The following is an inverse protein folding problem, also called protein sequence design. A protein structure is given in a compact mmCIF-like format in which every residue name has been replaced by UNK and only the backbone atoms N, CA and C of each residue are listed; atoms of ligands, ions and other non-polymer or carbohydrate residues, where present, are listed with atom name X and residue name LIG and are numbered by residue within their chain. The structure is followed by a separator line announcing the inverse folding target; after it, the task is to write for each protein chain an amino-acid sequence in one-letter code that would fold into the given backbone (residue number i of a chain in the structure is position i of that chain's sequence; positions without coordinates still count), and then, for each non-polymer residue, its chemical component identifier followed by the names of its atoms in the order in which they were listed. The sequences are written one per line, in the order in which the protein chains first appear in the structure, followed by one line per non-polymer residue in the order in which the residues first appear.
data_IF_896182835087
#
_entry.id   IF_896182835087
#
_cell.length_a   1.000
_cell.length_b   1.000
_cell.length_c   1.000
_cell.angle_alpha   90.00
_cell.angle_beta   90.00
_cell.angle_gamma   90.00
#
_symmetry.space_group_name_H-M   'P 1'
#
loop_
_entity.id
_entity.type
_entity.pdbx_description
1 polymer ?
2 non-polymer ?
3 non-polymer ?
4 non-polymer ?
5 non-polymer ?
6 non-polymer ?
7 non-polymer ?
8 non-polymer ?
9 water ?
#
# COMPACT_ATOMS: atom_id res chain seq x y z
N UNK A 1 -6.87 13.08 -18.73
CA UNK A 1 -7.52 11.87 -18.18
C UNK A 1 -6.44 10.88 -17.83
N UNK A 2 -6.63 10.34 -16.66
CA UNK A 2 -5.59 9.68 -15.95
C UNK A 2 -5.63 8.19 -16.29
N UNK A 3 -4.50 7.52 -16.16
CA UNK A 3 -4.48 6.11 -16.47
C UNK A 3 -5.46 5.29 -15.64
N UNK A 4 -6.08 4.32 -16.30
CA UNK A 4 -6.96 3.39 -15.63
C UNK A 4 -6.23 2.61 -14.54
N UNK A 5 -6.95 2.17 -13.53
CA UNK A 5 -6.35 1.37 -12.45
C UNK A 5 -5.55 0.18 -12.99
N UNK A 6 -6.10 -0.50 -13.99
CA UNK A 6 -5.44 -1.72 -14.48
C UNK A 6 -4.15 -1.34 -15.18
N UNK A 7 -4.09 -0.15 -15.79
CA UNK A 7 -2.87 0.31 -16.46
C UNK A 7 -1.83 0.71 -15.47
N UNK A 8 -2.24 1.34 -14.38
CA UNK A 8 -1.26 1.67 -13.35
C UNK A 8 -0.65 0.38 -12.72
N UNK A 9 -1.51 -0.62 -12.50
CA UNK A 9 -1.05 -1.94 -12.02
C UNK A 9 -0.05 -2.55 -12.99
N UNK A 10 -0.31 -2.40 -14.30
CA UNK A 10 0.60 -2.91 -15.31
C UNK A 10 1.96 -2.21 -15.22
N UNK A 11 1.95 -0.90 -15.05
CA UNK A 11 3.21 -0.14 -14.99
C UNK A 11 4.04 -0.57 -13.79
N UNK A 12 3.41 -0.76 -12.63
CA UNK A 12 4.12 -1.21 -11.44
C UNK A 12 4.80 -2.57 -11.69
N UNK A 13 4.08 -3.55 -12.24
CA UNK A 13 4.65 -4.88 -12.57
C UNK A 13 5.68 -4.80 -13.67
N UNK A 14 5.51 -3.87 -14.62
CA UNK A 14 6.47 -3.68 -15.69
C UNK A 14 7.78 -3.16 -15.17
N UNK A 15 7.73 -2.34 -14.16
CA UNK A 15 8.96 -1.88 -13.52
C UNK A 15 9.76 -3.12 -13.05
N UNK A 16 9.10 -4.02 -12.36
CA UNK A 16 9.76 -5.22 -11.86
C UNK A 16 10.29 -6.04 -13.04
N UNK A 17 9.48 -6.19 -14.09
CA UNK A 17 9.94 -6.97 -15.25
C UNK A 17 11.21 -6.37 -15.88
N UNK A 18 11.23 -5.05 -16.07
CA UNK A 18 12.38 -4.44 -16.72
C UNK A 18 13.66 -4.46 -15.83
N UNK A 19 13.46 -4.34 -14.52
CA UNK A 19 14.57 -4.46 -13.57
C UNK A 19 15.11 -5.88 -13.67
N UNK A 20 14.19 -6.84 -13.64
CA UNK A 20 14.56 -8.24 -13.76
C UNK A 20 15.29 -8.58 -15.07
N UNK A 21 14.99 -7.88 -16.17
CA UNK A 21 15.60 -8.15 -17.45
C UNK A 21 16.99 -7.49 -17.54
N UNK A 22 17.32 -6.64 -16.58
CA UNK A 22 18.65 -6.07 -16.45
C UNK A 22 18.80 -4.89 -17.38
N UNK A 23 17.66 -4.39 -17.87
CA UNK A 23 17.58 -3.39 -18.95
C UNK A 23 17.72 -1.95 -18.39
N UNK A 24 18.90 -1.39 -18.14
CA UNK A 24 18.88 -0.04 -17.51
C UNK A 24 18.05 0.97 -18.31
N UNK A 25 18.31 1.09 -19.60
CA UNK A 25 17.60 2.07 -20.40
C UNK A 25 16.10 1.83 -20.36
N UNK A 26 15.70 0.56 -20.49
CA UNK A 26 14.27 0.24 -20.47
C UNK A 26 13.61 0.66 -19.17
N UNK A 27 14.29 0.41 -18.06
CA UNK A 27 13.79 0.84 -16.78
C UNK A 27 13.60 2.36 -16.73
N UNK A 28 14.61 3.12 -17.15
CA UNK A 28 14.58 4.57 -17.13
C UNK A 28 13.43 5.14 -17.97
N UNK A 29 13.09 4.49 -19.09
CA UNK A 29 12.02 4.98 -19.96
C UNK A 29 10.64 4.91 -19.32
N UNK A 30 10.51 4.09 -18.27
CA UNK A 30 9.26 3.97 -17.50
C UNK A 30 9.00 5.21 -16.65
N UNK A 31 10.06 5.92 -16.29
CA UNK A 31 9.95 7.11 -15.45
C UNK A 31 9.85 8.41 -16.26
N UNK A 32 9.13 9.37 -15.68
CA UNK A 32 9.08 10.73 -16.21
C UNK A 32 10.50 11.32 -16.09
N UNK A 33 10.84 12.29 -16.94
CA UNK A 33 12.21 12.82 -16.91
C UNK A 33 12.68 13.40 -15.57
N UNK A 34 11.75 13.94 -14.81
CA UNK A 34 12.04 14.57 -13.55
C UNK A 34 11.45 13.74 -12.39
N UNK A 35 11.34 12.42 -12.59
CA UNK A 35 10.77 11.56 -11.56
C UNK A 35 11.58 11.59 -10.25
N UNK A 36 10.89 11.31 -9.15
CA UNK A 36 11.49 11.23 -7.80
C UNK A 36 11.40 9.83 -7.20
N UNK A 37 12.53 9.35 -6.66
CA UNK A 37 12.58 8.07 -5.97
C UNK A 37 13.02 8.26 -4.51
N UNK A 38 12.24 7.73 -3.60
CA UNK A 38 12.62 7.74 -2.17
C UNK A 38 12.77 6.28 -1.74
N UNK A 39 14.02 5.86 -1.46
CA UNK A 39 14.23 4.49 -1.01
C UNK A 39 15.50 4.48 -0.17
N UNK A 40 15.41 4.12 1.11
CA UNK A 40 14.18 3.88 1.87
C UNK A 40 13.52 5.18 2.33
N UNK A 41 12.34 5.09 2.91
CA UNK A 41 11.72 6.29 3.55
C UNK A 41 12.69 6.87 4.56
N UNK A 42 12.72 8.17 4.65
CA UNK A 42 13.66 8.82 5.57
C UNK A 42 15.01 8.95 4.93
N UNK A 43 15.00 9.10 3.59
CA UNK A 43 16.17 9.58 2.83
C UNK A 43 15.76 10.63 1.77
N UNK A 44 16.69 11.52 1.45
CA UNK A 44 16.66 12.52 0.34
C UNK A 44 16.15 11.82 -0.95
N UNK A 45 15.22 12.47 -1.67
CA UNK A 45 14.79 11.87 -2.95
C UNK A 45 15.91 11.89 -3.95
N UNK A 46 15.96 10.84 -4.76
CA UNK A 46 16.74 10.80 -6.00
C UNK A 46 15.88 11.47 -7.08
N UNK A 47 16.41 12.42 -7.84
CA UNK A 47 15.60 13.20 -8.77
C UNK A 47 16.16 13.19 -10.19
N UNK A 48 15.34 12.73 -11.13
CA UNK A 48 15.65 12.77 -12.54
C UNK A 48 16.32 11.52 -13.03
N UNK A 49 16.22 11.28 -14.35
CA UNK A 49 16.75 10.05 -14.93
C UNK A 49 18.29 9.85 -14.72
N UNK A 50 19.11 10.90 -14.83
CA UNK A 50 20.56 10.76 -14.55
C UNK A 50 20.83 10.23 -13.14
N UNK A 51 20.15 10.82 -12.17
CA UNK A 51 20.27 10.42 -10.78
C UNK A 51 19.72 9.04 -10.55
N UNK A 52 18.58 8.72 -11.19
CA UNK A 52 18.03 7.38 -11.05
C UNK A 52 18.94 6.30 -11.62
N UNK A 53 19.56 6.58 -12.76
CA UNK A 53 20.50 5.66 -13.41
C UNK A 53 21.64 5.39 -12.44
N UNK A 54 22.15 6.46 -11.80
CA UNK A 54 23.27 6.30 -10.86
C UNK A 54 22.87 5.41 -9.70
N UNK A 55 21.61 5.48 -9.30
CA UNK A 55 21.12 4.72 -8.17
C UNK A 55 20.82 3.26 -8.52
N UNK A 56 20.28 3.00 -9.71
CA UNK A 56 19.85 1.66 -10.10
C UNK A 56 20.97 0.81 -10.67
N UNK A 57 21.97 1.44 -11.30
CA UNK A 57 23.00 0.68 -12.02
C UNK A 57 23.69 -0.35 -11.12
N UNK A 58 24.08 0.05 -9.89
CA UNK A 58 24.72 -0.91 -8.99
C UNK A 58 23.86 -2.12 -8.64
N UNK A 59 22.54 -1.93 -8.54
CA UNK A 59 21.61 -3.05 -8.28
C UNK A 59 21.52 -3.96 -9.50
N UNK A 60 21.42 -3.36 -10.69
CA UNK A 60 21.44 -4.16 -11.93
C UNK A 60 22.73 -4.95 -12.03
N UNK A 61 23.85 -4.32 -11.69
CA UNK A 61 25.14 -5.05 -11.68
C UNK A 61 25.16 -6.20 -10.65
N UNK A 62 24.41 -6.06 -9.57
CA UNK A 62 24.31 -7.11 -8.56
C UNK A 62 23.21 -8.13 -8.81
N UNK A 63 22.78 -8.21 -10.07
CA UNK A 63 21.68 -9.12 -10.46
C UNK A 63 20.49 -9.06 -9.51
N UNK A 64 19.99 -7.86 -9.25
CA UNK A 64 18.77 -7.68 -8.46
C UNK A 64 17.63 -8.44 -9.13
N UNK A 65 16.83 -9.13 -8.31
CA UNK A 65 15.62 -9.79 -8.75
C UNK A 65 14.46 -9.38 -7.85
N UNK A 66 13.33 -9.06 -8.47
CA UNK A 66 12.15 -8.56 -7.74
C UNK A 66 10.99 -9.48 -8.02
N UNK A 67 10.42 -10.03 -6.97
CA UNK A 67 9.31 -10.94 -7.07
C UNK A 67 8.05 -10.19 -6.57
N UNK A 68 7.20 -9.74 -7.52
CA UNK A 68 6.05 -8.92 -7.13
C UNK A 68 4.92 -9.74 -6.55
N UNK A 69 4.23 -9.16 -5.57
CA UNK A 69 2.96 -9.65 -5.09
C UNK A 69 1.82 -9.04 -5.89
N UNK A 70 0.70 -8.91 -5.22
CA UNK A 70 -0.53 -8.36 -5.83
C UNK A 70 -0.51 -6.84 -5.76
N UNK A 71 -0.76 -6.13 -6.87
CA UNK A 71 -0.83 -4.68 -6.83
C UNK A 71 -2.21 -4.23 -6.37
N UNK A 72 -2.24 -3.03 -5.80
CA UNK A 72 -3.45 -2.40 -5.31
C UNK A 72 -3.51 -1.02 -5.97
N UNK A 73 -4.72 -0.60 -6.30
CA UNK A 73 -4.91 0.72 -6.86
C UNK A 73 -5.40 1.72 -5.82
N UNK A 74 -6.02 2.76 -6.31
CA UNK A 74 -6.50 3.88 -5.49
C UNK A 74 -7.54 4.59 -6.35
N UNK A 75 -8.14 5.63 -5.79
CA UNK A 75 -9.18 6.35 -6.51
C UNK A 75 -8.72 7.74 -6.87
N UNK A 76 -7.40 7.93 -6.91
CA UNK A 76 -6.81 9.24 -7.22
C UNK A 76 -6.30 9.42 -8.65
N UNK A 77 -6.54 8.43 -9.50
CA UNK A 77 -6.07 8.43 -10.89
C UNK A 77 -4.54 8.26 -11.05
N UNK A 78 -3.82 8.07 -9.95
CA UNK A 78 -2.36 8.07 -10.00
C UNK A 78 -1.61 6.98 -9.21
N UNK A 79 -2.15 6.57 -8.07
CA UNK A 79 -1.39 5.72 -7.14
C UNK A 79 -1.58 4.25 -7.40
N UNK A 80 -0.52 3.50 -7.11
CA UNK A 80 -0.58 2.05 -7.07
C UNK A 80 0.44 1.59 -6.04
N UNK A 81 0.14 0.54 -5.31
CA UNK A 81 1.00 -0.03 -4.26
C UNK A 81 1.31 -1.49 -4.64
N UNK A 82 2.60 -1.84 -4.58
CA UNK A 82 3.00 -3.20 -4.97
C UNK A 82 3.92 -3.75 -3.89
N UNK A 83 3.46 -4.72 -3.10
CA UNK A 83 4.40 -5.54 -2.32
C UNK A 83 5.28 -6.34 -3.23
N UNK A 84 6.50 -6.61 -2.73
CA UNK A 84 7.46 -7.44 -3.50
C UNK A 84 8.53 -7.91 -2.54
N UNK A 85 9.27 -8.92 -2.99
CA UNK A 85 10.49 -9.35 -2.30
C UNK A 85 11.60 -9.05 -3.27
N UNK A 86 12.68 -8.44 -2.77
CA UNK A 86 13.81 -8.03 -3.57
C UNK A 86 15.05 -8.75 -3.08
N UNK A 87 15.73 -9.45 -3.99
CA UNK A 87 17.00 -10.16 -3.72
C UNK A 87 18.11 -9.55 -4.53
N UNK A 88 19.27 -9.37 -3.90
CA UNK A 88 20.36 -8.70 -4.58
C UNK A 88 21.64 -8.97 -3.80
N UNK A 89 22.79 -8.80 -4.44
CA UNK A 89 24.13 -8.83 -3.79
C UNK A 89 25.11 -7.89 -4.48
N UNK A 90 26.35 -7.82 -4.00
CA UNK A 90 27.41 -7.18 -4.77
C UNK A 90 27.58 -7.92 -6.11
N UNK A 91 28.07 -7.24 -7.15
CA UNK A 91 28.23 -7.96 -8.42
C UNK A 91 28.96 -9.30 -8.26
N UNK A 92 28.32 -10.37 -8.71
CA UNK A 92 28.89 -11.72 -8.60
C UNK A 92 28.87 -12.39 -7.22
N UNK A 93 28.03 -11.94 -6.30
CA UNK A 93 27.91 -12.63 -5.01
C UNK A 93 27.13 -13.92 -5.27
N UNK A 94 27.51 -15.02 -4.59
CA UNK A 94 26.64 -16.21 -4.56
C UNK A 94 25.42 -15.96 -3.69
N UNK A 95 24.39 -16.85 -3.77
CA UNK A 95 23.16 -16.71 -2.97
C UNK A 95 23.45 -16.50 -1.47
N UNK A 96 24.51 -17.16 -1.00
CA UNK A 96 25.07 -17.00 0.35
C UNK A 96 25.26 -15.53 0.81
N UNK A 97 25.66 -14.67 -0.11
CA UNK A 97 25.90 -13.27 0.22
C UNK A 97 24.91 -12.38 -0.56
N UNK A 98 23.76 -12.95 -0.91
CA UNK A 98 22.63 -12.16 -1.40
C UNK A 98 21.60 -12.04 -0.30
N UNK A 99 21.15 -10.82 -0.02
CA UNK A 99 20.10 -10.55 0.94
C UNK A 99 18.75 -10.38 0.26
N UNK A 100 17.71 -10.59 1.04
CA UNK A 100 16.34 -10.59 0.57
C UNK A 100 15.52 -9.67 1.46
N UNK A 101 14.69 -8.80 0.85
CA UNK A 101 13.97 -7.80 1.60
C UNK A 101 12.54 -7.77 1.11
N UNK A 102 11.60 -7.78 2.04
CA UNK A 102 10.21 -7.56 1.75
C UNK A 102 9.97 -6.05 1.71
N UNK A 103 9.33 -5.58 0.65
CA UNK A 103 9.05 -4.18 0.49
C UNK A 103 7.59 -3.99 0.07
N UNK A 104 7.11 -2.76 0.25
CA UNK A 104 5.90 -2.30 -0.46
C UNK A 104 6.19 -0.94 -1.10
N UNK A 105 6.15 -0.92 -2.42
CA UNK A 105 6.40 0.24 -3.23
C UNK A 105 5.13 1.01 -3.54
N UNK A 106 5.18 2.32 -3.36
CA UNK A 106 4.10 3.19 -3.74
C UNK A 106 4.58 4.00 -4.96
N UNK A 107 3.82 3.88 -6.04
CA UNK A 107 4.11 4.58 -7.25
C UNK A 107 2.98 5.57 -7.57
N UNK A 108 3.36 6.73 -8.10
CA UNK A 108 2.39 7.69 -8.61
C UNK A 108 2.74 7.82 -10.08
N UNK A 109 1.75 7.51 -10.91
CA UNK A 109 1.90 7.53 -12.37
C UNK A 109 1.27 8.85 -12.90
N UNK A 110 1.89 9.49 -13.87
CA UNK A 110 1.35 10.69 -14.52
C UNK A 110 0.21 10.39 -15.49
N UNK A 111 -0.33 11.44 -16.08
CA UNK A 111 -1.38 11.32 -17.07
C UNK A 111 -0.97 10.48 -18.27
N UNK A 112 0.32 10.52 -18.60
CA UNK A 112 0.86 9.77 -19.75
C UNK A 112 1.29 8.33 -19.40
N UNK A 113 1.14 7.98 -18.15
CA UNK A 113 1.41 6.62 -17.67
C UNK A 113 2.85 6.42 -17.19
N UNK A 114 3.68 7.46 -17.27
CA UNK A 114 5.05 7.35 -16.76
C UNK A 114 5.12 7.58 -15.26
N UNK A 115 6.08 6.95 -14.61
CA UNK A 115 6.18 7.03 -13.16
C UNK A 115 6.77 8.38 -12.77
N UNK A 116 6.03 9.11 -11.96
CA UNK A 116 6.46 10.43 -11.46
C UNK A 116 7.10 10.32 -10.11
N UNK A 117 6.64 9.36 -9.32
CA UNK A 117 7.23 9.19 -8.00
C UNK A 117 7.17 7.75 -7.56
N UNK A 118 8.18 7.29 -6.83
CA UNK A 118 8.25 5.97 -6.30
C UNK A 118 8.80 6.10 -4.86
N UNK A 119 8.06 5.55 -3.89
CA UNK A 119 8.54 5.55 -2.49
C UNK A 119 8.53 4.10 -2.03
N UNK A 120 9.62 3.64 -1.48
CA UNK A 120 9.76 2.22 -1.17
C UNK A 120 9.78 1.99 0.35
N UNK A 121 8.75 1.35 0.87
CA UNK A 121 8.65 1.10 2.30
C UNK A 121 9.25 -0.29 2.63
N UNK A 122 10.20 -0.28 3.55
CA UNK A 122 10.89 -1.46 4.10
C UNK A 122 11.76 -1.05 5.21
N UNK A 123 11.81 -1.91 6.22
CA UNK A 123 12.60 -1.72 7.38
C UNK A 123 13.69 -2.75 7.56
N UNK A 124 14.59 -2.50 8.49
CA UNK A 124 15.65 -3.49 8.78
C UNK A 124 15.03 -4.82 9.20
N UNK A 125 13.92 -4.77 9.88
CA UNK A 125 13.21 -5.98 10.36
C UNK A 125 12.46 -6.64 9.18
N UNK A 126 12.49 -6.06 7.97
CA UNK A 126 11.93 -6.67 6.78
C UNK A 126 13.01 -7.32 5.89
N UNK A 127 14.25 -7.25 6.32
CA UNK A 127 15.38 -7.62 5.49
C UNK A 127 16.32 -8.61 6.10
N UNK A 128 16.74 -9.57 5.27
CA UNK A 128 17.73 -10.53 5.67
C UNK A 128 19.19 -9.98 5.68
N UNK A 129 19.37 -8.74 5.21
CA UNK A 129 20.72 -8.11 5.25
C UNK A 129 21.22 -7.87 6.63
N UNK A 130 20.31 -7.83 7.59
CA UNK A 130 20.66 -7.53 8.99
C UNK A 130 19.76 -8.23 10.00
N UNK A 131 20.34 -8.59 11.16
CA UNK A 131 19.49 -9.03 12.30
C UNK A 131 19.49 -7.99 13.41
N UNK A 132 19.93 -6.76 13.12
CA UNK A 132 19.89 -5.75 14.17
C UNK A 132 18.50 -5.45 14.68
N UNK A 133 18.39 -5.22 15.99
CA UNK A 133 17.04 -4.97 16.50
C UNK A 133 16.48 -3.64 16.01
N UNK A 134 15.17 -3.54 15.87
CA UNK A 134 14.51 -2.23 15.63
C UNK A 134 13.12 -2.35 16.23
N UNK A 135 13.04 -2.24 17.56
CA UNK A 135 11.76 -2.43 18.28
C UNK A 135 10.67 -1.48 17.82
N UNK A 136 11.05 -0.29 17.38
CA UNK A 136 10.04 0.64 16.86
C UNK A 136 9.32 0.22 15.60
N UNK A 137 10.08 -0.34 14.64
CA UNK A 137 9.55 -0.87 13.44
C UNK A 137 8.56 -2.00 13.78
N UNK A 138 8.96 -2.88 14.71
CA UNK A 138 8.08 -4.00 15.09
C UNK A 138 6.78 -3.49 15.72
N UNK A 139 6.90 -2.47 16.57
CA UNK A 139 5.74 -1.88 17.23
C UNK A 139 4.75 -1.30 16.23
N UNK A 140 5.26 -0.61 15.23
CA UNK A 140 4.37 -0.01 14.24
C UNK A 140 3.66 -1.09 13.39
N UNK A 141 4.40 -2.14 13.02
CA UNK A 141 3.78 -3.24 12.27
C UNK A 141 2.70 -3.91 13.14
N UNK A 142 2.96 -4.07 14.42
CA UNK A 142 1.97 -4.62 15.33
C UNK A 142 0.72 -3.72 15.42
N UNK A 143 0.91 -2.40 15.52
CA UNK A 143 -0.22 -1.45 15.57
C UNK A 143 -1.13 -1.59 14.34
N UNK A 144 -0.55 -1.77 13.16
CA UNK A 144 -1.28 -1.95 11.90
C UNK A 144 -2.17 -3.17 12.01
N UNK A 145 -1.63 -4.28 12.55
CA UNK A 145 -2.43 -5.47 12.75
C UNK A 145 -3.45 -5.31 13.84
N UNK A 146 -3.08 -4.68 14.93
CA UNK A 146 -4.00 -4.41 16.05
C UNK A 146 -5.25 -3.60 15.59
N UNK A 147 -5.12 -2.63 14.69
CA UNK A 147 -6.30 -1.97 14.11
C UNK A 147 -7.32 -2.97 13.61
N UNK A 148 -6.88 -3.90 12.77
CA UNK A 148 -7.76 -4.91 12.20
C UNK A 148 -8.41 -5.73 13.30
N UNK A 149 -7.61 -6.17 14.28
CA UNK A 149 -8.15 -7.01 15.34
C UNK A 149 -9.27 -6.31 16.10
N UNK A 150 -9.10 -5.03 16.40
CA UNK A 150 -10.10 -4.31 17.18
C UNK A 150 -11.37 -4.10 16.36
N UNK A 151 -11.25 -3.78 15.05
CA UNK A 151 -12.44 -3.71 14.15
C UNK A 151 -13.19 -5.05 14.19
N UNK A 152 -12.44 -6.15 14.05
CA UNK A 152 -13.06 -7.46 13.95
C UNK A 152 -13.81 -7.86 15.21
N UNK A 153 -13.27 -7.45 16.36
CA UNK A 153 -13.86 -7.73 17.66
C UNK A 153 -15.03 -6.74 17.96
N UNK A 154 -15.31 -5.81 17.05
CA UNK A 154 -16.31 -4.75 17.27
C UNK A 154 -16.01 -3.76 18.40
N UNK A 155 -14.73 -3.60 18.68
CA UNK A 155 -14.24 -2.86 19.82
C UNK A 155 -13.83 -1.46 19.36
N UNK A 156 -14.82 -0.62 19.13
CA UNK A 156 -14.59 0.73 18.63
C UNK A 156 -13.82 1.57 19.66
N UNK A 157 -14.22 1.48 20.92
CA UNK A 157 -13.50 2.23 22.00
C UNK A 157 -12.05 1.84 22.07
N UNK A 158 -11.80 0.53 21.91
CA UNK A 158 -10.43 0.02 21.87
C UNK A 158 -9.66 0.49 20.67
N UNK A 159 -10.28 0.46 19.48
CA UNK A 159 -9.62 0.94 18.30
C UNK A 159 -9.15 2.38 18.51
N UNK A 160 -9.99 3.22 19.10
CA UNK A 160 -9.69 4.67 19.19
C UNK A 160 -8.49 4.89 20.12
N UNK A 161 -8.26 3.97 21.06
CA UNK A 161 -7.10 4.14 21.97
C UNK A 161 -5.76 4.05 21.23
N UNK A 162 -5.75 3.49 20.03
CA UNK A 162 -4.51 3.39 19.20
C UNK A 162 -4.17 4.70 18.52
N UNK A 163 -5.15 5.62 18.49
CA UNK A 163 -5.15 6.79 17.62
C UNK A 163 -4.97 8.12 18.38
N UNK A 164 -4.33 9.08 17.71
CA UNK A 164 -4.16 10.45 18.18
C UNK A 164 -5.42 11.27 17.96
N UNK A 165 -5.71 12.21 18.86
CA UNK A 165 -6.80 13.17 18.60
C UNK A 165 -6.62 13.95 17.30
N UNK A 166 -5.39 14.05 16.81
CA UNK A 166 -5.08 14.73 15.57
C UNK A 166 -5.13 13.85 14.34
N UNK A 167 -5.68 12.63 14.44
CA UNK A 167 -5.68 11.67 13.34
C UNK A 167 -6.26 12.26 12.08
N UNK A 168 -5.52 12.17 10.99
CA UNK A 168 -6.02 12.47 9.65
C UNK A 168 -6.07 11.10 8.92
N UNK A 169 -7.22 10.74 8.37
CA UNK A 169 -7.32 9.54 7.61
C UNK A 169 -8.04 9.71 6.28
N UNK A 170 -7.67 8.87 5.32
CA UNK A 170 -8.23 8.93 3.97
C UNK A 170 -8.51 7.52 3.44
N UNK A 171 -9.76 7.30 3.07
CA UNK A 171 -10.24 5.98 2.67
C UNK A 171 -11.28 6.04 1.57
N UNK A 172 -10.98 5.61 0.34
CA UNK A 172 -9.70 5.22 -0.23
C UNK A 172 -8.89 6.47 -0.47
N UNK A 173 -7.58 6.30 -0.64
CA UNK A 173 -6.78 7.40 -1.20
C UNK A 173 -7.43 7.88 -2.49
N UNK A 174 -7.60 9.22 -2.59
CA UNK A 174 -8.32 9.85 -3.66
C UNK A 174 -9.74 10.25 -3.33
N UNK A 175 -10.05 10.28 -2.04
CA UNK A 175 -11.36 10.75 -1.60
C UNK A 175 -11.17 12.10 -0.91
N UNK A 176 -11.06 12.13 0.41
CA UNK A 176 -10.82 13.35 1.16
C UNK A 176 -10.24 12.93 2.51
N UNK A 177 -9.65 13.87 3.20
CA UNK A 177 -9.13 13.60 4.51
C UNK A 177 -10.22 13.86 5.53
N UNK A 178 -10.39 12.94 6.49
CA UNK A 178 -11.23 13.14 7.67
C UNK A 178 -10.27 13.39 8.85
N UNK A 179 -10.70 14.21 9.81
CA UNK A 179 -9.86 14.52 10.96
C UNK A 179 -10.58 14.16 12.25
N UNK A 180 -9.84 13.61 13.21
CA UNK A 180 -10.29 13.51 14.57
C UNK A 180 -10.90 12.18 14.99
N UNK A 181 -10.85 11.96 16.30
CA UNK A 181 -11.31 10.66 16.84
C UNK A 181 -12.84 10.49 16.67
N UNK A 182 -13.61 11.56 16.70
CA UNK A 182 -15.08 11.36 16.59
C UNK A 182 -15.43 10.94 15.15
N UNK A 183 -14.71 11.47 14.15
CA UNK A 183 -14.94 11.02 12.81
C UNK A 183 -14.53 9.56 12.66
N UNK A 184 -13.39 9.18 13.27
CA UNK A 184 -12.96 7.81 13.21
C UNK A 184 -13.95 6.89 13.88
N UNK A 185 -14.51 7.36 14.98
CA UNK A 185 -15.53 6.58 15.70
C UNK A 185 -16.75 6.32 14.81
N UNK A 186 -17.20 7.36 14.09
CA UNK A 186 -18.34 7.17 13.17
C UNK A 186 -17.98 6.12 12.07
N UNK A 187 -16.81 6.28 11.44
CA UNK A 187 -16.36 5.40 10.37
C UNK A 187 -16.28 3.96 10.90
N UNK A 188 -15.65 3.80 12.04
CA UNK A 188 -15.53 2.47 12.67
C UNK A 188 -16.90 1.86 13.08
N UNK A 189 -17.83 2.72 13.50
CA UNK A 189 -19.19 2.31 13.92
C UNK A 189 -19.93 1.81 12.71
N UNK A 190 -19.80 2.53 11.60
CA UNK A 190 -20.39 2.06 10.33
C UNK A 190 -19.77 0.71 9.93
N UNK A 191 -18.46 0.56 10.10
CA UNK A 191 -17.77 -0.70 9.73
C UNK A 191 -18.37 -1.86 10.53
N UNK A 192 -18.40 -1.70 11.87
CA UNK A 192 -18.89 -2.72 12.73
C UNK A 192 -20.34 -3.06 12.44
N UNK A 193 -21.17 -2.04 12.14
CA UNK A 193 -22.57 -2.26 11.87
C UNK A 193 -22.77 -3.01 10.56
N UNK A 194 -21.78 -2.94 9.66
CA UNK A 194 -21.78 -3.61 8.36
C UNK A 194 -21.04 -4.95 8.42
N UNK A 195 -20.72 -5.41 9.63
CA UNK A 195 -20.01 -6.71 9.79
C UNK A 195 -18.72 -6.78 9.06
N UNK A 196 -17.99 -5.67 9.02
CA UNK A 196 -16.66 -5.64 8.39
C UNK A 196 -15.73 -6.66 9.12
N UNK A 197 -15.01 -7.42 8.32
CA UNK A 197 -13.89 -8.26 8.79
C UNK A 197 -12.68 -7.93 7.97
N UNK A 198 -11.56 -7.71 8.68
CA UNK A 198 -10.31 -7.26 8.09
C UNK A 198 -9.23 -8.30 8.45
N UNK A 199 -8.79 -9.05 7.44
CA UNK A 199 -7.81 -10.15 7.67
C UNK A 199 -6.49 -9.69 7.08
N UNK A 200 -5.52 -9.46 7.95
CA UNK A 200 -4.23 -8.92 7.55
C UNK A 200 -3.32 -10.00 7.02
N UNK A 201 -2.56 -9.62 6.00
CA UNK A 201 -1.61 -10.49 5.34
C UNK A 201 -0.22 -10.12 5.79
N UNK A 202 0.41 -9.32 4.98
CA UNK A 202 1.81 -8.95 5.10
C UNK A 202 1.97 -7.56 5.70
N UNK A 203 3.04 -7.37 6.46
CA UNK A 203 3.43 -6.04 6.95
C UNK A 203 4.86 -5.69 6.58
N UNK A 204 5.11 -4.40 6.42
CA UNK A 204 6.45 -3.82 6.35
C UNK A 204 6.46 -2.55 7.17
N UNK A 205 7.64 -2.18 7.62
CA UNK A 205 7.84 -0.86 8.26
C UNK A 205 8.54 0.07 7.32
N UNK A 206 8.40 1.40 7.54
CA UNK A 206 9.31 2.35 6.94
C UNK A 206 10.51 2.65 7.82
N UNK A 207 11.60 3.10 7.23
CA UNK A 207 12.82 3.43 7.96
C UNK A 207 12.86 4.91 8.33
N UNK A 208 11.69 5.48 8.57
CA UNK A 208 11.63 6.90 8.91
C UNK A 208 11.14 7.16 10.33
N UNK A 209 11.04 6.09 11.14
CA UNK A 209 10.54 6.22 12.48
C UNK A 209 9.06 6.56 12.58
N UNK A 210 8.33 6.40 11.48
CA UNK A 210 6.93 6.85 11.43
C UNK A 210 5.95 5.87 10.79
N UNK A 211 6.31 5.31 9.62
CA UNK A 211 5.36 4.56 8.82
C UNK A 211 5.42 3.05 8.99
N UNK A 212 4.28 2.43 8.71
CA UNK A 212 4.19 0.99 8.50
C UNK A 212 3.04 0.76 7.54
N UNK A 213 2.96 -0.45 6.98
CA UNK A 213 1.87 -0.79 6.05
C UNK A 213 1.49 -2.27 6.20
N UNK A 214 0.21 -2.57 6.00
CA UNK A 214 -0.31 -3.92 6.10
C UNK A 214 -1.24 -4.17 4.88
N UNK A 215 -1.11 -5.35 4.28
CA UNK A 215 -2.09 -5.77 3.27
C UNK A 215 -3.28 -6.38 4.01
N UNK A 216 -4.45 -6.13 3.47
CA UNK A 216 -5.68 -6.56 4.15
C UNK A 216 -6.67 -7.13 3.15
N UNK A 217 -7.34 -8.21 3.52
CA UNK A 217 -8.44 -8.74 2.75
C UNK A 217 -9.67 -8.55 3.63
N UNK A 218 -10.61 -7.71 3.19
CA UNK A 218 -11.80 -7.39 3.95
C UNK A 218 -13.07 -7.94 3.27
N UNK A 219 -14.04 -8.25 4.10
CA UNK A 219 -15.44 -8.45 3.67
C UNK A 219 -16.38 -7.56 4.49
N UNK A 220 -17.58 -7.36 3.92
CA UNK A 220 -18.62 -6.60 4.63
C UNK A 220 -19.94 -6.83 3.94
N UNK A 221 -21.02 -6.54 4.65
CA UNK A 221 -22.37 -6.61 4.05
C UNK A 221 -22.43 -5.77 2.78
N UNK A 222 -23.13 -6.27 1.76
CA UNK A 222 -23.29 -5.53 0.52
C UNK A 222 -23.99 -4.16 0.76
N UNK A 223 -24.91 -4.14 1.70
CA UNK A 223 -25.64 -2.91 2.09
C UNK A 223 -25.03 -2.43 3.41
N UNK A 224 -24.74 -1.13 3.53
CA UNK A 224 -25.06 -0.05 2.62
C UNK A 224 -23.97 0.34 1.64
N UNK A 225 -22.79 -0.25 1.75
CA UNK A 225 -21.63 0.26 0.97
C UNK A 225 -21.74 0.07 -0.54
N UNK A 226 -22.25 -1.08 -0.94
CA UNK A 226 -22.24 -1.45 -2.35
C UNK A 226 -22.90 -0.44 -3.27
N UNK A 227 -24.10 0.01 -2.93
CA UNK A 227 -24.74 1.00 -3.83
C UNK A 227 -23.97 2.32 -3.89
N UNK A 228 -23.36 2.73 -2.78
CA UNK A 228 -22.54 3.94 -2.75
C UNK A 228 -21.29 3.72 -3.60
N UNK A 229 -20.60 2.59 -3.44
CA UNK A 229 -19.46 2.31 -4.30
C UNK A 229 -19.84 2.36 -5.78
N UNK A 230 -20.97 1.76 -6.10
CA UNK A 230 -21.41 1.70 -7.51
C UNK A 230 -21.63 3.10 -8.06
N UNK A 231 -22.24 3.97 -7.28
CA UNK A 231 -22.48 5.34 -7.70
C UNK A 231 -21.18 6.14 -7.91
N UNK A 232 -20.09 5.76 -7.26
CA UNK A 232 -18.87 6.56 -7.36
C UNK A 232 -17.77 5.83 -8.09
N UNK A 233 -18.15 4.93 -8.98
CA UNK A 233 -17.20 4.21 -9.83
C UNK A 233 -16.19 3.42 -9.08
N UNK A 234 -16.61 2.84 -7.96
CA UNK A 234 -15.73 1.99 -7.17
C UNK A 234 -16.16 0.52 -7.09
N UNK A 235 -17.24 0.22 -7.78
CA UNK A 235 -17.79 -1.14 -7.85
C UNK A 235 -18.42 -1.25 -9.21
N UNK A 236 -17.72 -1.89 -10.13
CA UNK A 236 -18.20 -2.01 -11.50
C UNK A 236 -18.81 -3.37 -11.85
N UNK A 237 -19.25 -4.14 -10.86
CA UNK A 237 -19.86 -5.45 -11.12
C UNK A 237 -21.36 -5.27 -11.18
N UNK A 238 -22.08 -6.22 -11.79
CA UNK A 238 -23.54 -6.11 -11.68
C UNK A 238 -24.03 -6.20 -10.22
N UNK A 239 -25.15 -5.54 -9.95
CA UNK A 239 -25.73 -5.55 -8.62
C UNK A 239 -26.21 -6.98 -8.34
N UNK A 240 -26.09 -7.44 -7.09
CA UNK A 240 -26.54 -8.79 -6.75
C UNK A 240 -28.05 -8.88 -6.86
N UNK A 241 -28.55 -10.08 -7.14
CA UNK A 241 -30.00 -10.27 -7.23
C UNK A 241 -30.64 -9.99 -5.87
N UNK A 242 -30.00 -10.46 -4.80
CA UNK A 242 -30.48 -10.20 -3.45
C UNK A 242 -29.41 -9.45 -2.66
N UNK A 243 -29.53 -8.11 -2.60
CA UNK A 243 -28.48 -7.41 -1.86
C UNK A 243 -28.40 -7.76 -0.37
N UNK A 244 -29.39 -8.45 0.17
CA UNK A 244 -29.42 -8.77 1.57
C UNK A 244 -28.59 -9.99 1.95
N UNK A 245 -28.23 -10.78 0.96
CA UNK A 245 -27.40 -11.98 1.17
C UNK A 245 -25.93 -11.76 0.75
N UNK A 246 -25.70 -10.84 -0.18
CA UNK A 246 -24.40 -10.63 -0.81
C UNK A 246 -23.39 -9.96 0.13
N UNK A 247 -22.12 -10.25 -0.10
CA UNK A 247 -21.04 -9.53 0.56
C UNK A 247 -20.17 -8.79 -0.48
N UNK A 248 -19.52 -7.72 -0.04
CA UNK A 248 -18.45 -7.07 -0.77
C UNK A 248 -17.11 -7.49 -0.19
N UNK A 249 -16.16 -7.80 -1.06
CA UNK A 249 -14.79 -8.01 -0.68
C UNK A 249 -13.93 -6.87 -1.18
N UNK A 250 -13.00 -6.39 -0.35
CA UNK A 250 -12.04 -5.41 -0.76
C UNK A 250 -10.66 -5.86 -0.37
N UNK A 251 -9.71 -5.84 -1.29
CA UNK A 251 -8.28 -6.03 -1.00
C UNK A 251 -7.62 -4.65 -0.95
N UNK A 252 -6.94 -4.32 0.14
CA UNK A 252 -6.34 -3.02 0.24
C UNK A 252 -5.02 -3.05 1.00
N UNK A 253 -4.28 -1.95 0.92
CA UNK A 253 -3.14 -1.74 1.79
C UNK A 253 -3.43 -0.56 2.69
N UNK A 254 -3.24 -0.72 3.99
CA UNK A 254 -3.43 0.40 4.94
C UNK A 254 -2.04 0.84 5.32
N UNK A 255 -1.76 2.12 5.15
CA UNK A 255 -0.50 2.73 5.58
C UNK A 255 -0.81 3.54 6.80
N UNK A 256 -0.02 3.38 7.82
CA UNK A 256 -0.15 4.19 9.02
C UNK A 256 1.10 5.03 9.30
N UNK A 257 0.87 6.16 9.97
CA UNK A 257 1.96 6.97 10.49
C UNK A 257 1.76 7.16 11.96
N UNK A 258 2.84 7.05 12.73
CA UNK A 258 2.76 7.06 14.18
C UNK A 258 3.56 8.24 14.70
N UNK A 259 3.00 8.92 15.70
CA UNK A 259 3.57 10.20 16.17
C UNK A 259 4.56 9.97 17.28
N UNK A 260 4.99 11.08 17.92
CA UNK A 260 6.02 11.11 18.97
C UNK A 260 5.59 10.47 20.28
N UNK A 261 4.32 10.14 20.38
CA UNK A 261 3.78 9.51 21.57
C UNK A 261 3.37 8.08 21.30
N UNK A 262 3.60 7.60 20.09
CA UNK A 262 3.31 6.23 19.69
C UNK A 262 1.84 6.03 19.30
N UNK A 263 1.17 7.13 19.01
CA UNK A 263 -0.24 7.08 18.57
C UNK A 263 -0.30 7.25 17.08
N UNK A 264 -1.28 6.61 16.45
CA UNK A 264 -1.44 6.70 15.01
C UNK A 264 -2.07 8.06 14.66
N UNK A 265 -1.38 8.87 13.87
CA UNK A 265 -1.91 10.21 13.53
C UNK A 265 -2.15 10.37 12.05
N UNK A 266 -1.81 9.36 11.28
CA UNK A 266 -2.05 9.37 9.86
C UNK A 266 -2.47 7.96 9.46
N UNK A 267 -3.53 7.84 8.65
CA UNK A 267 -3.93 6.54 8.10
C UNK A 267 -4.51 6.70 6.72
N UNK A 268 -4.07 5.89 5.79
CA UNK A 268 -4.55 5.91 4.40
C UNK A 268 -4.84 4.46 3.96
N UNK A 269 -5.86 4.25 3.16
CA UNK A 269 -6.14 2.94 2.62
C UNK A 269 -6.11 3.03 1.07
N UNK A 270 -5.24 2.21 0.46
CA UNK A 270 -5.10 2.10 -0.98
C UNK A 270 -5.94 0.99 -1.50
N UNK A 271 -7.02 1.36 -2.19
CA UNK A 271 -7.79 0.43 -3.02
C UNK A 271 -8.57 1.18 -4.08
N UNK A 272 -8.90 0.49 -5.13
CA UNK A 272 -9.81 1.07 -6.14
C UNK A 272 -10.83 0.09 -6.62
N UNK A 273 -11.52 0.41 -7.69
CA UNK A 273 -12.56 -0.46 -8.20
C UNK A 273 -12.07 -1.82 -8.58
N UNK A 274 -10.82 -1.93 -9.05
CA UNK A 274 -10.27 -3.21 -9.43
C UNK A 274 -9.86 -4.07 -8.23
N UNK A 275 -10.04 -3.57 -7.04
CA UNK A 275 -9.72 -4.28 -5.81
C UNK A 275 -11.01 -4.72 -5.08
N UNK A 276 -12.16 -4.41 -5.68
CA UNK A 276 -13.47 -4.68 -5.11
C UNK A 276 -14.14 -5.87 -5.82
N UNK A 277 -14.65 -6.79 -5.02
CA UNK A 277 -15.34 -8.01 -5.51
C UNK A 277 -16.68 -8.20 -4.84
N UNK A 278 -17.49 -9.08 -5.43
CA UNK A 278 -18.82 -9.38 -4.92
C UNK A 278 -18.96 -10.89 -4.63
N UNK A 279 -19.30 -11.25 -3.39
CA UNK A 279 -19.50 -12.61 -2.96
C UNK A 279 -21.02 -12.79 -2.90
N UNK A 280 -21.54 -13.43 -3.94
CA UNK A 280 -22.98 -13.49 -4.19
C UNK A 280 -23.36 -14.93 -4.60
N UNK A 281 -24.02 -15.69 -3.71
CA UNK A 281 -24.42 -15.28 -2.35
C UNK A 281 -23.27 -15.36 -1.33
X LIG B 1 18.72 -2.76 -1.41
X LIG B 1 17.50 -3.30 -1.91
X LIG B 1 16.40 -2.30 -2.11
X LIG B 1 15.86 -2.19 -3.51
X LIG B 1 16.70 -1.81 -4.72
X LIG B 1 15.80 -1.97 -5.93
X LIG B 1 14.48 -1.18 -6.01
X LIG B 1 13.28 -1.90 -5.75
X LIG B 1 11.93 -1.23 -5.49
X LIG B 1 10.76 -2.21 -5.51
X LIG B 1 9.33 -1.71 -5.58
X LIG B 1 9.01 -0.42 -6.10
X LIG B 1 7.62 -0.21 -6.60
X LIG B 1 17.46 -4.49 -2.14
X LIG B 1 15.21 -2.39 -1.15
X LIG B 1 15.00 -3.49 -0.18
X LIG B 1 14.94 -1.17 -3.34
X LIG B 1 17.92 -2.65 -4.82
X LIG B 1 14.55 0.37 -5.97
X LIG B 1 15.55 1.01 -6.90
X LIG B 1 13.68 -1.63 -7.09
X LIG B 1 8.15 -2.71 -5.53
X LIG B 1 7.88 -3.55 -6.75
X LIG B 1 9.08 -0.63 -4.71
X LIG C 1 -15.99 7.08 -1.92
X LIG C 1 -14.87 7.72 -2.49
X LIG C 1 -14.93 8.85 -3.27
X LIG C 1 -16.18 9.41 -3.48
X LIG C 1 -17.30 8.80 -2.91
X LIG C 1 -17.25 7.62 -2.17
X LIG C 1 -16.13 7.40 0.96
X LIG C 1 -15.60 6.07 0.39
X LIG C 1 -15.90 5.83 -1.09
X LIG C 1 -17.22 5.23 -1.00
X LIG C 1 -17.28 4.56 0.18
X LIG C 1 -16.32 4.95 1.01
X LIG C 1 -16.06 4.55 2.27
X LIG C 1 -16.78 3.35 2.93
X LIG C 1 -15.74 2.23 3.17
X LIG C 1 -16.32 0.81 2.89
X LIG C 1 -15.39 -0.05 3.73
X LIG C 1 -15.17 0.86 4.99
X LIG C 1 -13.80 0.65 5.64
X LIG C 1 -13.45 -0.77 6.10
X LIG C 1 -11.93 -1.00 5.81
X LIG C 1 -11.54 0.28 5.02
X LIG C 1 -10.64 1.28 5.85
X LIG C 1 -9.30 0.76 6.38
X LIG C 1 -18.15 3.70 0.39
X LIG C 1 -15.15 5.13 2.90
X LIG C 1 -17.60 3.79 4.15
X LIG C 1 -18.65 4.80 3.65
X LIG C 1 -15.26 2.20 4.52
X LIG C 1 -16.35 0.33 1.37
X LIG C 1 -16.27 0.68 6.08
X LIG C 1 -16.24 1.73 7.20
X LIG C 1 -12.78 0.99 4.67
X LIG C 1 -10.78 -0.15 3.75
X LIG C 1 -11.62 -0.93 2.73
X LIG C 1 -11.34 1.92 6.96
X LIG D 1 -3.90 13.19 3.82
X LIG D 1 -3.98 13.77 5.13
X LIG D 1 -4.55 11.82 3.82
X LIG D 1 -3.84 10.96 2.93
X LIG D 1 -4.53 11.18 5.21
X LIG D 1 -3.22 11.24 5.83
X LIG E 1 16.28 2.17 10.22
X LIG E 1 17.27 3.17 10.48
X LIG E 1 15.14 2.48 11.18
X LIG E 1 13.90 1.98 10.74
X LIG E 1 15.44 1.84 12.51
X LIG E 1 16.72 2.39 12.89
X LIG F 1 9.08 13.28 -2.06
X LIG F 1 9.68 14.33 -1.72
X LIG F 1 9.24 12.81 -3.21
X LIG F 1 8.17 12.59 -1.09
X LIG G 1 -16.86 10.08 -7.48
X LIG G 1 -15.88 9.30 -7.28
X LIG G 1 -17.73 9.83 -8.37
X LIG G 1 -17.02 11.32 -6.64
X LIG H 1 4.98 -7.50 12.60
X LIG H 1 3.77 -7.60 11.76
X LIG I 1 6.85 3.29 17.31
X LIG I 1 7.32 4.02 16.17
X LIG J 1 7.70 -9.12 11.12
X LIG J 1 8.71 -8.87 11.76
X LIG J 1 7.09 -8.12 10.44
X LIG K 1 -11.60 0.87 9.68
X LIG K 1 -10.95 -0.13 9.36
X LIG K 1 -12.90 0.76 9.87
X LIG L 1 -16.70 7.72 5.78
X LIG L 1 -15.49 7.87 5.94
X LIG L 1 -17.49 8.74 5.39
X LIG M 1 16.54 -7.88 9.46
#
# INVERSE_FOLDING_TARGET
HMPAETVRKEVALEYCRRVNAGELEGVLQLFAPDARLVDPLGTEPVVGRAALAARLAPALRGAVHEEPGRPYAAHDGTSVVLPATVTVGAPGAPPQRRGRTRVMGVIEVGEDGLIREMRVMWGVTDSSWTARPAPDEERRKELAREHCLRINDGDVDGLLKLYSPRIRFEDPVGSWTRTGLEALRAHATMAVGSNVRETAGLTVAGQDGRHAAVTVSATMDYLPSGPLLARHHLMTLPAPADPHRALIGIEYVMVIGVDADGLIDEMRAYWGATDVSLLDPAA
LSB N12 C13 C14 C15 C16 C17 C18 C19 C20 C21 C22 C23 C24 O26 C27 C28 O29 C30 C31 C32 O33 C34 C35 O36
ILD C1 C2 C3 C4 C5 C6 C7 C8 C9 O10 C11 N12 C13 C14 C15 C16 C17 C18 C19 C20 C21 C22 C23 C24 O25 O26 C27 C28 O29 C30 C31 C32 O33 C34 C35 O36
GOL C1 O1 C2 O2 C3 O3
GOL C1 O1 C2 O2 C3 O3
ACT C O OXT CH3
ACT C O OXT CH3
MOH C O
MOH C O
FMT C O1 O2
FMT C O1 O2
FMT C O1 O2
NA NA
#
